data_IF_967835769858
#
_entry.id   IF_967835769858
#
_cell.length_a   1.000
_cell.length_b   1.000
_cell.length_c   1.000
_cell.angle_alpha   90.00
_cell.angle_beta   90.00
_cell.angle_gamma   90.00
#
_symmetry.space_group_name_H-M   'P 1'
#
loop_
_entity.id
_entity.type
_entity.pdbx_description
1 polymer ?
#
# COMPACT_ATOMS: atom_id res chain seq x y z
N UNK A 1 9.98 6.41 12.55
CA UNK A 1 9.58 5.36 11.29
C UNK A 1 10.42 5.67 10.06
N UNK A 2 10.68 4.90 9.45
CA UNK A 2 10.93 5.35 7.70
C UNK A 2 10.04 4.90 6.84
N UNK A 3 9.61 6.10 5.78
CA UNK A 3 9.11 5.12 4.67
C UNK A 3 10.36 5.03 3.12
N UNK A 4 9.72 4.06 2.08
CA UNK A 4 10.46 4.28 1.15
C UNK A 4 9.32 3.67 0.05
N UNK A 5 9.51 4.76 -1.11
CA UNK A 5 8.62 4.72 -2.41
C UNK A 5 8.36 3.49 -3.31
N UNK A 6 8.04 2.76 -3.40
CA UNK A 6 7.63 0.85 -3.95
C UNK A 6 7.40 1.66 -5.34
N UNK A 7 8.04 1.89 -6.83
CA UNK A 7 7.81 2.65 -8.18
C UNK A 7 7.90 0.88 -8.63
N UNK A 8 6.58 0.26 -8.35
CA UNK A 8 6.57 -1.18 -9.25
C UNK A 8 6.21 -0.86 -10.49
N UNK A 9 5.12 0.41 -11.05
CA UNK A 9 4.53 0.40 -12.31
C UNK A 9 5.76 1.83 -12.71
N UNK A 10 5.81 1.65 -13.89
CA UNK A 10 6.75 2.69 -14.60
C UNK A 10 5.62 3.99 -14.53
N UNK A 11 6.08 5.30 -13.97
CA UNK A 11 5.37 6.38 -14.10
C UNK A 11 4.43 6.24 -12.73
N UNK A 12 4.37 5.63 -11.72
CA UNK A 12 3.27 5.44 -10.71
C UNK A 12 3.56 6.62 -9.63
N UNK A 13 3.37 8.32 -10.31
CA UNK A 13 3.86 9.52 -9.94
C UNK A 13 2.68 10.62 -8.88
N UNK A 14 1.35 9.83 -9.16
CA UNK A 14 0.01 10.39 -9.13
C UNK A 14 -0.35 9.97 -7.64
N UNK A 15 -1.10 10.40 -6.73
CA UNK A 15 -2.10 9.61 -5.68
C UNK A 15 -2.67 8.80 -6.63
N UNK A 16 -3.79 7.69 -5.80
CA UNK A 16 -4.54 7.17 -6.17
C UNK A 16 -6.22 7.75 -5.63
N UNK A 17 -7.25 7.78 -6.34
CA UNK A 17 -8.29 8.63 -5.37
C UNK A 17 -9.11 7.52 -4.28
N UNK A 18 -8.60 6.21 -4.44
CA UNK A 18 -9.81 5.65 -3.80
C UNK A 18 -8.90 4.32 -3.78
N UNK A 19 -9.18 3.59 -2.97
CA UNK A 19 -9.02 1.83 -2.29
C UNK A 19 -10.02 1.25 -2.24
N UNK A 20 -10.07 0.00 -2.97
CA UNK A 20 -11.21 -1.16 -3.05
C UNK A 20 -10.18 -2.28 -2.48
N UNK A 21 -11.09 -3.46 -1.44
CA UNK A 21 -10.60 -4.44 -1.12
C UNK A 21 -11.48 -5.56 -1.70
N UNK A 22 -11.07 -6.51 -2.87
CA UNK A 22 -11.58 -7.80 -2.51
C UNK A 22 -10.57 -8.87 -1.93
N UNK A 23 -11.57 -10.10 -1.80
CA UNK A 23 -10.72 -11.15 -1.27
C UNK A 23 -11.15 -12.01 -2.50
N UNK A 24 -9.96 -12.90 -3.11
CA UNK A 24 -10.08 -13.76 -4.14
C UNK A 24 -10.06 -15.05 -3.88
N UNK A 25 -9.62 -15.25 -2.99
CA UNK A 25 -10.01 -16.98 -2.57
C UNK A 25 -9.65 -16.81 -0.39
N UNK A 26 -9.21 -17.82 0.03
CA UNK A 26 -9.20 -18.04 1.56
C UNK A 26 -8.28 -17.58 2.08
N UNK A 27 -6.99 -17.01 1.58
CA UNK A 27 -5.51 -16.95 1.46
C UNK A 27 -4.97 -15.31 0.46
N UNK A 28 -5.69 -14.80 -0.14
CA UNK A 28 -5.51 -13.86 -0.98
C UNK A 28 -6.26 -12.58 -1.28
N UNK A 29 -5.64 -11.28 -0.48
CA UNK A 29 -6.64 -10.14 -0.50
C UNK A 29 -5.94 -9.40 -1.82
N UNK A 30 -6.57 -8.51 -2.49
CA UNK A 30 -6.30 -7.84 -3.00
C UNK A 30 -7.02 -6.11 -2.99
N UNK A 31 -6.22 -5.14 -3.04
CA UNK A 31 -6.72 -3.75 -2.69
C UNK A 31 -6.36 -3.36 -4.40
N UNK A 32 -7.21 -2.50 -4.99
CA UNK A 32 -7.60 -2.10 -6.10
C UNK A 32 -7.38 -0.51 -5.92
N UNK A 33 -6.71 0.14 -6.73
CA UNK A 33 -6.12 1.81 -6.48
C UNK A 33 -6.20 2.39 -7.35
N UNK A 34 -7.13 3.36 -7.53
CA UNK A 34 -8.02 3.82 -8.70
C UNK A 34 -7.64 5.37 -9.05
N UNK A 35 -6.87 5.73 -9.94
CA UNK A 35 -5.76 6.14 -10.57
C UNK A 35 -6.33 7.12 -11.76
N UNK A 36 -7.28 6.07 -12.16
CA UNK A 36 -7.82 6.73 -13.67
C UNK A 36 -8.85 7.83 -13.13
N UNK A 37 -9.66 7.87 -11.73
CA UNK A 37 -10.34 8.81 -11.10
C UNK A 37 -9.68 10.01 -10.62
N UNK A 38 -8.30 10.15 -11.01
CA UNK A 38 -8.16 11.33 -10.66
C UNK A 38 -7.44 12.47 -11.41
N UNK A 39 -7.88 13.79 -11.33
CA UNK A 39 -7.64 14.25 -12.67
C UNK A 39 -6.09 14.64 -13.13
N UNK A 40 -5.56 14.82 -13.84
CA UNK A 40 -4.72 14.32 -15.03
C UNK A 40 -3.82 12.97 -14.19
N UNK A 41 -4.12 12.44 -13.34
CA UNK A 41 -3.94 11.21 -13.05
C UNK A 41 -3.34 9.79 -13.96
N UNK A 42 -3.13 8.72 -13.47
CA UNK A 42 -2.59 7.55 -14.29
C UNK A 42 -3.92 7.09 -14.84
N UNK A 43 -3.74 6.76 -16.08
CA UNK A 43 -4.40 6.63 -17.05
C UNK A 43 -5.19 4.74 -16.52
N UNK A 44 -4.20 4.18 -15.73
CA UNK A 44 -4.47 2.74 -15.72
C UNK A 44 -4.87 2.53 -13.63
N UNK A 45 -5.16 1.82 -13.50
CA UNK A 45 -6.10 1.51 -11.83
C UNK A 45 -4.71 0.14 -11.76
N UNK A 46 -4.57 -0.01 -10.73
CA UNK A 46 -3.68 -1.09 -10.49
C UNK A 46 -4.01 -1.99 -8.92
N UNK A 47 -4.00 -2.94 -9.36
CA UNK A 47 -4.17 -3.95 -8.43
C UNK A 47 -3.22 -4.39 -7.49
N UNK A 48 -2.79 -4.51 -6.44
CA UNK A 48 -1.58 -5.00 -5.40
C UNK A 48 -2.89 -6.29 -4.97
N UNK A 49 -1.94 -7.32 -4.58
CA UNK A 49 -2.63 -8.64 -4.51
C UNK A 49 -1.67 -9.28 -3.21
N UNK A 50 -1.90 -9.06 -1.91
CA UNK A 50 -1.16 -10.18 -1.08
C UNK A 50 -1.57 -11.12 -0.86
N UNK A 51 -0.71 -12.19 -1.13
CA UNK A 51 -0.79 -13.91 -0.92
C UNK A 51 -0.09 -14.12 1.17
N UNK A 52 -1.51 -14.72 1.39
CA UNK A 52 -0.84 -15.22 2.73
C UNK A 52 -0.59 -13.75 3.82
N UNK A 53 -1.45 -12.89 3.64
CA UNK A 53 -1.04 -11.53 4.91
C UNK A 53 -1.35 -11.64 6.63
N UNK A 54 -0.46 -11.91 6.93
CA UNK A 54 -0.64 -11.70 8.46
C UNK A 54 -1.37 -10.91 9.09
N UNK A 55 -1.85 -9.77 8.51
CA UNK A 55 -2.98 -9.26 9.06
C UNK A 55 -2.81 -7.79 7.98
N UNK A 56 -3.80 -6.52 8.27
CA UNK A 56 -4.37 -5.56 7.62
C UNK A 56 -5.30 -4.84 8.33
N UNK A 57 -4.79 -3.58 8.49
CA UNK A 57 -5.76 -2.42 9.18
C UNK A 57 -6.31 -1.47 8.32
N UNK A 58 -7.54 -1.07 8.22
CA UNK A 58 -7.84 0.19 6.95
C UNK A 58 -8.32 1.04 8.23
N UNK A 59 -7.87 2.51 7.93
CA UNK A 59 -8.70 3.90 8.04
C UNK A 59 -9.12 4.56 6.60
N UNK A 60 -10.50 4.97 6.71
CA UNK A 60 -11.46 5.50 5.68
C UNK A 60 -11.78 7.19 6.54
N UNK A 61 -11.01 8.14 5.33
CA UNK A 61 -11.17 9.52 6.14
C UNK A 61 -10.62 9.89 7.05
N UNK A 62 -9.73 9.53 7.83
CA UNK A 62 -9.30 9.50 8.91
C UNK A 62 -7.81 8.96 9.20
N UNK A 63 -7.46 9.76 9.14
CA UNK A 63 -5.22 9.98 8.74
C UNK A 63 -4.45 9.81 10.36
N UNK A 64 -5.71 9.08 11.49
CA UNK A 64 -4.64 9.86 12.70
C UNK A 64 -4.80 8.64 13.84
N UNK A 65 -5.19 7.48 13.16
CA UNK A 65 -5.27 6.49 14.07
C UNK A 65 -3.88 5.26 14.17
N UNK A 66 -3.50 5.15 12.72
CA UNK A 66 -2.61 5.00 11.91
C UNK A 66 -1.35 5.67 11.79
N UNK A 67 -0.20 5.13 12.92
CA UNK A 67 1.23 6.15 12.67
C UNK A 67 1.62 5.33 11.05
N UNK A 68 1.72 6.81 10.65
CA UNK A 68 2.74 6.54 9.36
C UNK A 68 4.26 7.14 9.47
N UNK A 69 5.49 7.04 8.83
CA UNK A 69 6.64 7.35 8.78
C UNK A 69 6.50 9.03 8.79
N UNK A 70 7.14 9.73 9.82
CA UNK A 70 7.08 11.50 10.05
C UNK A 70 7.51 12.24 8.81
N UNK A 71 8.38 10.93 7.86
CA UNK A 71 8.51 11.54 6.62
C UNK A 71 8.26 10.91 5.06
N UNK A 72 7.39 11.21 4.56
CA UNK A 72 7.02 10.54 3.83
C UNK A 72 7.88 10.70 2.51
N UNK A 73 7.94 10.00 1.54
CA UNK A 73 8.31 10.21 -0.07
C UNK A 73 7.34 11.00 -1.06
N UNK A 74 7.60 11.89 -1.60
CA UNK A 74 6.54 12.98 -1.97
C UNK A 74 6.73 12.37 -3.92
N UNK A 75 5.29 12.81 -4.63
CA UNK A 75 5.55 12.37 -5.66
C UNK A 75 6.14 14.17 -6.68
N UNK A 76 6.33 13.98 -7.67
CA UNK A 76 6.64 14.88 -8.29
C UNK A 76 6.32 16.66 -8.58
N UNK A 77 4.60 16.70 -8.43
CA UNK A 77 4.60 18.10 -9.04
C UNK A 77 2.93 18.60 -8.33
N UNK A 78 2.76 19.72 -8.17
CA UNK A 78 1.97 19.94 -6.65
C UNK A 78 0.09 19.77 -7.20
N UNK A 79 0.23 19.08 -5.75
CA UNK A 79 -1.36 19.42 -4.52
C UNK A 79 -0.70 18.79 -3.51
N UNK A 80 -0.62 19.66 -2.88
CA UNK A 80 0.99 20.53 -2.45
C UNK A 80 2.03 19.99 -1.80
N UNK A 81 2.21 18.63 -1.51
CA UNK A 81 3.09 17.55 -0.89
C UNK A 81 2.48 16.23 -1.60
N UNK A 82 1.97 15.66 -1.69
CA UNK A 82 0.96 14.21 -2.51
C UNK A 82 2.07 12.85 -2.16
N UNK A 83 1.98 11.84 -1.64
CA UNK A 83 2.44 11.34 -1.46
C UNK A 83 2.56 9.96 -1.95
N UNK A 84 3.09 9.25 -2.47
CA UNK A 84 3.37 7.84 -2.92
C UNK A 84 2.16 7.19 -2.42
N UNK A 85 1.29 6.32 -3.36
CA UNK A 85 0.40 5.50 -3.26
C UNK A 85 0.94 4.43 -2.63
N UNK A 86 2.01 3.84 -2.78
CA UNK A 86 2.39 2.38 -2.39
C UNK A 86 3.81 2.34 -1.69
N UNK A 87 4.27 2.66 -0.48
CA UNK A 87 5.27 2.40 -0.01
C UNK A 87 5.85 1.48 0.90
N UNK A 88 6.86 0.89 1.61
CA UNK A 88 7.17 0.02 2.19
C UNK A 88 7.38 1.15 3.37
N UNK A 89 7.02 0.36 4.70
CA UNK A 89 7.00 1.31 5.78
C UNK A 89 8.31 0.46 6.56
N UNK A 90 9.14 1.00 6.75
CA UNK A 90 10.51 0.16 8.10
C UNK A 90 10.71 0.89 9.24
N UNK A 91 10.97 -0.10 10.16
CA UNK A 91 11.05 0.52 12.16
C UNK A 91 9.82 0.76 12.37
N UNK A 92 9.03 0.33 12.29
CA UNK A 92 7.48 0.21 12.76
C UNK A 92 7.25 -0.81 13.96
N UNK A 93 6.81 -0.16 15.45
CA UNK A 93 6.30 -0.57 16.36
C UNK A 93 5.59 -1.74 16.35
N UNK A 94 4.51 -1.80 15.30
CA UNK A 94 4.11 -2.11 14.11
C UNK A 94 4.59 -3.99 13.87
N UNK A 95 5.20 -3.60 13.50
CA UNK A 95 6.33 -4.67 12.57
C UNK A 95 6.52 -5.57 13.89
N UNK A 96 7.46 -4.67 15.02
CA UNK A 96 8.02 -5.35 15.80
C UNK A 96 7.32 -5.81 16.45
N UNK A 97 6.00 -5.64 16.65
CA UNK A 97 5.20 -6.79 17.86
C UNK A 97 5.00 -7.93 17.02
N UNK A 98 5.01 -7.94 15.62
CA UNK A 98 4.04 -8.86 14.68
C UNK A 98 5.47 -10.00 14.35
N UNK A 99 6.74 -9.67 14.26
CA UNK A 99 7.85 -10.78 13.82
C UNK A 99 8.25 -11.39 14.85
N UNK A 100 7.68 -11.52 16.41
CA UNK A 100 8.14 -12.89 17.36
C UNK A 100 6.83 -13.47 16.55
N UNK A 101 5.39 -13.63 16.77
CA UNK A 101 4.39 -14.04 16.11
C UNK A 101 4.81 -15.21 14.64
N UNK A 102 5.03 -14.50 13.81
CA UNK A 102 5.18 -14.33 12.21
C UNK A 102 6.38 -15.36 12.41
N UNK A 103 7.23 -15.14 13.43
CA UNK A 103 8.83 -15.95 13.47
C UNK A 103 8.65 -17.59 13.78
N UNK A 104 7.21 -17.58 14.86
CA UNK A 104 6.58 -18.94 15.78
C UNK A 104 6.44 -19.98 14.49
N UNK A 105 5.49 -19.48 12.76
CA UNK A 105 4.90 -20.18 12.51
C UNK A 105 5.67 -20.76 10.76
N UNK A 106 6.83 -19.43 10.95
CA UNK A 106 7.28 -19.13 9.23
C UNK A 106 8.65 -18.62 9.56
N UNK A 107 9.55 -18.69 8.98
CA UNK A 107 11.00 -18.18 8.84
C UNK A 107 10.97 -16.90 8.22
N UNK A 108 10.10 -16.27 7.81
CA UNK A 108 10.03 -15.31 6.67
C UNK A 108 9.75 -14.28 7.41
N UNK A 109 10.42 -13.05 7.31
CA UNK A 109 10.55 -11.92 7.72
C UNK A 109 9.51 -11.05 7.15
N UNK A 110 8.67 -10.49 8.17
CA UNK A 110 7.59 -9.59 7.82
C UNK A 110 7.86 -8.61 7.13
N UNK A 111 7.25 -7.62 6.20
CA UNK A 111 6.99 -6.28 5.92
C UNK A 111 5.83 -5.46 6.08
N UNK A 112 6.19 -4.32 6.13
CA UNK A 112 4.85 -3.79 6.35
C UNK A 112 4.77 -2.64 4.90
N UNK A 113 3.60 -2.37 4.76
CA UNK A 113 3.45 -2.09 3.33
C UNK A 113 2.17 -1.43 3.43
N UNK A 114 2.30 0.20 3.22
CA UNK A 114 0.97 1.29 3.09
C UNK A 114 0.29 1.41 1.91
N UNK A 115 -0.21 1.42 1.62
CA UNK A 115 -1.63 1.85 0.49
C UNK A 115 -2.33 3.15 0.99
N UNK A 116 -2.45 4.14 0.40
CA UNK A 116 -2.42 5.55 0.65
C UNK A 116 -3.17 6.19 -0.70
N UNK A 117 -4.50 6.52 -0.53
CA UNK A 117 -5.40 7.26 -1.46
C UNK A 117 -5.46 8.86 -1.04
N UNK A 118 -6.64 9.48 -1.08
CA UNK A 118 -6.61 10.85 -0.99
C UNK A 118 -7.24 10.28 0.29
N UNK A 119 -8.27 9.51 0.37
CA UNK A 119 -9.08 9.42 1.64
C UNK A 119 -8.92 8.27 2.25
N UNK A 120 -8.19 7.29 2.09
CA UNK A 120 -8.02 5.83 2.62
C UNK A 120 -6.36 5.56 3.09
N UNK A 121 -6.28 4.78 3.91
CA UNK A 121 -4.91 4.41 4.42
C UNK A 121 -5.34 2.96 4.86
N UNK A 122 -4.63 1.69 3.95
CA UNK A 122 -4.18 0.65 4.15
C UNK A 122 -2.85 0.22 4.61
N UNK A 123 -2.47 -0.35 6.09
CA UNK A 123 -1.63 -0.79 5.74
C UNK A 123 -1.46 -2.67 6.08
N UNK A 124 -0.28 -3.33 5.58
CA UNK A 124 -0.67 -5.01 5.25
C UNK A 124 0.51 -5.32 6.28
N UNK A 125 1.14 -6.02 6.36
CA UNK A 125 1.98 -7.39 7.19
C UNK A 125 2.00 -8.32 6.30
N UNK A 126 2.69 -8.31 5.72
CA UNK A 126 2.93 -9.62 4.96
C UNK A 126 4.40 -9.65 4.52
N UNK A 127 4.44 -11.23 4.58
CA UNK A 127 6.29 -11.75 4.13
C UNK A 127 6.65 -12.08 3.06
N UNK A 128 5.80 -12.21 2.30
CA UNK A 128 5.80 -12.06 0.76
C UNK A 128 5.73 -10.83 0.16
N UNK A 129 6.09 -10.24 -1.21
CA UNK A 129 6.01 -9.42 -2.13
C UNK A 129 4.86 -9.09 -2.98
N UNK A 130 4.12 -8.15 -2.80
CA UNK A 130 2.60 -8.23 -3.43
C UNK A 130 3.29 -8.57 -4.73
N UNK A 131 1.73 -9.16 -5.27
CA UNK A 131 1.92 -9.23 -6.70
C UNK A 131 1.01 -7.83 -7.16
N UNK A 132 1.46 -7.17 -8.60
CA UNK A 132 1.00 -6.19 -8.94
C UNK A 132 0.23 -6.24 -10.23
N UNK A 133 -0.79 -5.39 -10.51
CA UNK A 133 -1.44 -6.23 -11.94
C UNK A 133 -1.55 -4.30 -12.23
N UNK A 134 -1.30 -3.99 -13.75
CA UNK A 134 -2.26 -2.98 -14.11
C UNK A 134 -3.81 -3.27 -14.80
N UNK A 135 -4.68 -2.81 -14.44
CA UNK A 135 -5.85 -3.06 -14.63
C UNK A 135 -6.20 -1.46 -15.66
N UNK A 136 -6.99 -2.21 -16.55
CA UNK A 136 -6.92 -1.25 -18.07
C UNK A 136 -6.37 -0.82 -18.87
N UNK A 137 -5.40 -2.15 -19.56
CA UNK A 137 -4.17 -1.52 -20.17
C UNK A 137 -5.33 -1.14 -21.61
N UNK A 138 -5.66 -0.04 -22.03
CA UNK A 138 -6.29 0.43 -23.49
C UNK A 138 -4.64 -0.30 -24.56
N UNK A 139 -5.81 -1.58 -25.17
CA UNK A 139 -4.83 -2.03 -25.83
C UNK A 139 -4.37 -0.92 -27.28
#
# INVERSE_FOLDING_TARGET
MKAEALNLVQGLSHPCADIYISYKDSHAISFEMKFSLVVNGFKNDIEVTFENPATFIWENESYSQIDLPDVLPKCSKTFSDCVYPFIEVKNSEWLEKYEPISSAYSDSKLRQYALISMNDLVMVLAAEEPKIKVLNEIA
#
